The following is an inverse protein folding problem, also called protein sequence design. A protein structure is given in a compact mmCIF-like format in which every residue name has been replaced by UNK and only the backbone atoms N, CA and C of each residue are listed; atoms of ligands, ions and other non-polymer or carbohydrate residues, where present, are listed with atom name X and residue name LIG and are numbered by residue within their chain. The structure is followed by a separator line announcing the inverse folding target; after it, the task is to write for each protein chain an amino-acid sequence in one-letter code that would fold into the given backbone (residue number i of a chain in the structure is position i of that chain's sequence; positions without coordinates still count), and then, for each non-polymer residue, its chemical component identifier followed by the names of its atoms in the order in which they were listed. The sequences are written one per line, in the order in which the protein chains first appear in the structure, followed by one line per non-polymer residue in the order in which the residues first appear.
data_IF_348774612570
#
_entry.id   IF_348774612570
#
_cell.length_a   1.000
_cell.length_b   1.000
_cell.length_c   1.000
_cell.angle_alpha   90.00
_cell.angle_beta   90.00
_cell.angle_gamma   90.00
#
_symmetry.space_group_name_H-M   'P 1'
#
loop_
_entity.id
_entity.type
_entity.pdbx_description
1 polymer ?
#
# COMPACT_ATOMS: atom_id res chain seq x y z
N UNK A 1 -35.64 -40.10 -5.85
CA UNK A 1 -35.06 -38.42 -5.22
C UNK A 1 -33.65 -38.89 -3.99
N UNK A 2 -33.43 -40.05 -3.47
CA UNK A 2 -32.51 -40.10 -2.76
C UNK A 2 -31.04 -40.41 -2.80
N UNK A 3 -30.98 -40.23 -4.49
CA UNK A 3 -29.47 -39.68 -5.34
C UNK A 3 -28.76 -38.48 -4.97
N UNK A 4 -29.73 -37.61 -5.17
CA UNK A 4 -29.13 -36.19 -5.14
C UNK A 4 -28.56 -35.70 -3.75
N UNK A 5 -29.45 -35.70 -2.65
CA UNK A 5 -29.29 -35.35 -1.29
C UNK A 5 -27.84 -35.80 -0.83
N UNK A 6 -27.52 -37.34 -1.07
CA UNK A 6 -26.26 -37.85 -1.15
C UNK A 6 -25.30 -36.87 -1.56
N UNK A 7 -25.18 -36.76 -3.22
CA UNK A 7 -24.19 -35.82 -3.68
C UNK A 7 -23.98 -34.68 -3.68
N UNK A 8 -25.19 -33.65 -3.31
CA UNK A 8 -25.36 -32.23 -2.43
C UNK A 8 -24.43 -32.34 -1.35
N UNK A 9 -24.39 -32.87 -0.11
CA UNK A 9 -23.76 -33.85 1.11
C UNK A 9 -22.19 -34.03 0.89
N UNK A 10 -22.13 -34.81 -0.15
CA UNK A 10 -20.45 -34.77 -0.53
C UNK A 10 -19.79 -33.74 -1.05
N UNK A 11 -20.48 -32.72 -2.19
CA UNK A 11 -20.19 -31.84 -2.60
C UNK A 11 -19.64 -31.00 -1.86
N UNK A 12 -20.69 -30.62 -0.78
CA UNK A 12 -20.52 -29.52 0.25
C UNK A 12 -19.71 -29.78 1.45
N UNK A 13 -19.39 -31.04 2.22
CA UNK A 13 -18.23 -31.61 2.66
C UNK A 13 -16.38 -31.18 2.06
N UNK A 14 -16.87 -31.95 1.17
CA UNK A 14 -15.38 -31.46 -0.11
C UNK A 14 -15.00 -30.31 -0.61
N UNK A 15 -15.80 -29.17 -0.48
CA UNK A 15 -16.12 -27.79 -0.52
C UNK A 15 -15.73 -27.09 0.63
N UNK A 16 -16.44 -27.35 1.66
CA UNK A 16 -16.01 -26.66 2.86
C UNK A 16 -14.06 -27.35 3.78
N UNK A 17 -14.27 -28.71 3.25
CA UNK A 17 -13.07 -29.09 3.94
C UNK A 17 -11.61 -28.51 2.75
N UNK A 18 -12.18 -28.58 2.03
CA UNK A 18 -11.07 -28.32 0.83
C UNK A 18 -11.09 -26.56 0.93
N UNK A 19 -11.80 -25.52 1.47
CA UNK A 19 -11.80 -23.90 2.08
C UNK A 19 -11.15 -23.84 3.13
N UNK A 20 -11.74 -24.88 3.99
CA UNK A 20 -11.24 -24.57 4.84
C UNK A 20 -9.36 -25.35 5.44
N UNK A 21 -9.22 -26.20 4.25
CA UNK A 21 -7.67 -26.14 4.78
C UNK A 21 -6.63 -24.82 3.25
N UNK A 22 -7.18 -24.46 2.69
CA UNK A 22 -6.96 -23.44 2.12
C UNK A 22 -7.02 -21.93 3.12
N UNK A 23 -7.88 -22.11 3.54
CA UNK A 23 -7.86 -20.72 5.06
C UNK A 23 -6.78 -21.16 5.69
N UNK A 24 -6.41 -22.45 6.50
CA UNK A 24 -5.61 -22.81 7.33
C UNK A 24 -4.17 -22.30 6.98
N UNK A 25 -3.71 -22.64 5.75
CA UNK A 25 -2.70 -22.69 4.74
C UNK A 25 -1.92 -21.53 4.87
N UNK A 26 -3.07 -20.29 4.53
CA UNK A 26 -3.18 -18.83 4.35
C UNK A 26 -2.42 -18.22 5.34
N UNK A 27 -3.49 -18.51 6.75
CA UNK A 27 -3.06 -18.08 8.01
C UNK A 27 -1.50 -18.60 8.60
N UNK A 28 -1.24 -19.63 7.99
CA UNK A 28 -0.22 -20.39 8.65
C UNK A 28 0.97 -19.52 8.23
N UNK A 29 0.89 -19.00 6.96
CA UNK A 29 1.88 -18.30 6.35
C UNK A 29 2.11 -17.06 6.53
N UNK A 30 0.48 -16.26 6.31
CA UNK A 30 0.48 -14.65 7.02
C UNK A 30 1.15 -14.39 7.80
N UNK A 31 1.02 -15.16 9.03
CA UNK A 31 0.80 -14.74 10.72
C UNK A 31 2.63 -14.49 10.77
N UNK A 32 3.11 -15.62 10.38
CA UNK A 32 4.57 -15.42 10.59
C UNK A 32 5.15 -14.45 10.24
N UNK A 33 4.66 -14.31 8.48
CA UNK A 33 5.50 -12.95 7.46
C UNK A 33 5.08 -11.51 8.65
N UNK A 34 3.60 -11.51 8.93
CA UNK A 34 3.71 -10.35 9.36
C UNK A 34 4.13 -10.17 10.49
N UNK A 35 4.49 -11.16 11.58
CA UNK A 35 5.46 -10.60 12.84
C UNK A 35 7.25 -10.49 12.74
N UNK A 36 7.37 -11.39 11.19
CA UNK A 36 8.62 -10.85 10.92
C UNK A 36 8.49 -9.39 10.19
N UNK A 37 7.54 -9.15 9.38
CA UNK A 37 7.52 -7.58 8.71
C UNK A 37 7.59 -6.75 10.11
N UNK A 38 6.53 -6.78 11.11
CA UNK A 38 6.19 -5.77 12.45
C UNK A 38 7.33 -5.67 12.81
N UNK A 39 8.73 -6.82 13.19
CA UNK A 39 9.95 -6.76 13.84
C UNK A 39 10.57 -5.59 12.78
N UNK A 40 10.82 -5.86 11.78
CA UNK A 40 10.98 -4.88 10.47
C UNK A 40 10.97 -3.39 10.95
N UNK A 41 9.50 -3.20 10.96
CA UNK A 41 9.37 -1.81 11.55
C UNK A 41 9.92 -1.43 12.67
N UNK A 42 9.89 -2.07 13.59
CA UNK A 42 9.74 -1.71 15.14
C UNK A 42 11.56 -1.68 15.10
N UNK A 43 12.99 -2.01 14.46
CA UNK A 43 14.31 -1.96 14.05
C UNK A 43 14.05 -0.60 13.30
N UNK A 44 13.59 0.05 12.81
CA UNK A 44 13.32 1.29 12.08
C UNK A 44 13.90 0.71 10.40
N UNK A 45 13.64 -0.10 9.90
CA UNK A 45 14.04 -0.63 8.66
C UNK A 45 13.91 -0.05 7.01
N UNK A 46 12.50 0.61 7.62
CA UNK A 46 11.98 1.91 6.44
C UNK A 46 12.62 2.79 6.94
N UNK A 47 12.72 3.61 7.59
CA UNK A 47 13.36 5.20 7.71
C UNK A 47 14.52 4.78 7.53
N UNK A 48 15.68 3.76 7.34
CA UNK A 48 16.68 3.58 6.21
C UNK A 48 16.41 3.76 4.81
N UNK A 49 15.43 3.22 4.62
CA UNK A 49 15.26 2.92 3.00
C UNK A 49 14.46 4.26 2.57
N UNK A 50 13.42 4.93 3.33
CA UNK A 50 13.41 6.23 2.87
C UNK A 50 13.96 7.21 1.95
N UNK A 51 15.28 7.51 2.03
CA UNK A 51 16.13 8.30 1.73
C UNK A 51 17.00 7.58 0.36
N UNK A 52 16.74 6.06 0.52
CA UNK A 52 17.29 5.85 -0.84
C UNK A 52 16.08 5.61 -2.27
N UNK A 53 14.96 5.94 -1.55
CA UNK A 53 13.46 5.80 -2.38
C UNK A 53 12.87 6.99 -2.39
N UNK A 54 13.36 8.14 -1.29
CA UNK A 54 13.40 9.18 -1.77
C UNK A 54 13.54 9.81 -3.63
N UNK A 55 14.82 9.99 -4.21
CA UNK A 55 14.71 10.03 -5.42
C UNK A 55 13.92 9.99 -6.32
N UNK A 56 13.74 8.29 -5.84
CA UNK A 56 12.81 7.62 -7.73
C UNK A 56 11.97 8.49 -7.29
N UNK A 57 10.34 8.41 -6.14
CA UNK A 57 9.48 9.15 -5.83
C UNK A 57 9.29 10.66 -6.17
N UNK A 58 10.47 11.02 -5.81
CA UNK A 58 10.43 13.04 -6.37
C UNK A 58 10.62 12.92 -7.91
N UNK A 59 10.33 12.01 -8.99
CA UNK A 59 10.29 12.09 -9.92
C UNK A 59 8.70 11.88 -10.61
N UNK A 60 8.28 11.27 -9.41
CA UNK A 60 6.68 10.97 -9.62
C UNK A 60 6.12 12.31 -9.17
N UNK A 61 7.14 12.87 -8.21
CA UNK A 61 6.26 14.57 -7.82
C UNK A 61 6.21 14.09 -6.47
N UNK A 62 6.43 13.39 -5.31
CA UNK A 62 6.32 13.50 -4.58
C UNK A 62 7.12 13.94 -3.23
N UNK A 63 7.49 14.65 -2.37
CA UNK A 63 8.02 14.81 -1.52
C UNK A 63 8.94 13.90 -0.43
N UNK A 64 9.61 14.65 -0.15
CA UNK A 64 10.28 13.64 0.65
C UNK A 64 10.20 13.28 1.68
N UNK A 65 8.63 14.00 2.87
CA UNK A 65 7.95 13.35 3.84
C UNK A 65 6.67 12.07 3.69
N UNK A 66 6.74 12.21 2.63
CA UNK A 66 5.48 12.02 1.57
C UNK A 66 5.70 10.52 1.05
N UNK A 67 7.66 10.16 1.36
CA UNK A 67 7.66 8.89 0.91
C UNK A 67 7.69 7.47 2.07
N UNK A 68 7.99 8.61 3.08
CA UNK A 68 7.74 7.32 4.48
C UNK A 68 6.36 6.70 4.70
N UNK A 69 5.15 7.46 4.60
CA UNK A 69 4.00 6.53 4.80
C UNK A 69 3.81 5.71 3.59
N UNK A 70 4.07 6.29 2.04
CA UNK A 70 4.51 5.47 1.12
C UNK A 70 4.86 4.18 1.11
N UNK A 71 5.99 4.19 1.48
CA UNK A 71 7.15 3.07 1.49
C UNK A 71 6.47 2.16 2.83
N UNK A 72 5.89 3.04 4.01
CA UNK A 72 5.28 2.05 4.84
C UNK A 72 4.32 1.26 4.45
N UNK A 73 3.08 1.84 3.78
CA UNK A 73 2.05 1.37 2.95
C UNK A 73 2.51 0.52 2.10
N UNK A 74 3.46 0.20 1.35
CA UNK A 74 3.81 -1.05 0.32
C UNK A 74 4.11 -1.95 1.09
N UNK A 75 4.87 -1.73 1.81
CA UNK A 75 5.75 -3.06 2.60
C UNK A 75 4.64 -3.21 3.73
N UNK A 76 3.84 -2.38 4.27
CA UNK A 76 3.08 -3.74 5.60
C UNK A 76 1.30 -2.89 5.09
N UNK A 77 1.15 -2.90 3.99
CA UNK A 77 -0.35 -2.45 3.69
C UNK A 77 -0.65 -1.08 4.28
N UNK A 78 -2.22 -0.76 2.99
CA UNK A 78 -2.62 0.47 3.04
C UNK A 78 -3.29 0.80 4.40
N UNK A 79 -3.63 0.26 5.13
CA UNK A 79 -4.39 0.26 6.74
C UNK A 79 -2.99 1.10 7.87
N UNK A 80 -1.86 0.11 7.61
CA UNK A 80 -0.83 1.04 8.10
C UNK A 80 -0.20 2.33 7.42
N UNK A 81 -0.21 2.07 5.79
CA UNK A 81 0.50 3.54 5.38
C UNK A 81 -0.31 4.29 5.72
N UNK A 82 -1.95 4.17 5.77
CA UNK A 82 -3.02 5.62 5.88
C UNK A 82 -2.80 6.16 7.17
N UNK A 83 -2.36 5.17 8.94
CA UNK A 83 -2.30 5.84 9.76
C UNK A 83 -1.42 6.30 10.26
N UNK A 84 -0.05 6.68 9.51
CA UNK A 84 0.81 7.32 9.09
C UNK A 84 0.90 8.71 8.30
N UNK A 85 -0.30 8.06 7.12
CA UNK A 85 -0.38 9.02 5.88
C UNK A 85 -1.63 10.37 7.01
N UNK A 86 -2.53 9.90 7.73
CA UNK A 86 -3.25 10.61 8.30
C UNK A 86 -2.21 11.82 9.30
N UNK A 87 -1.58 11.35 9.94
CA UNK A 87 -0.60 11.94 10.77
C UNK A 87 0.18 12.84 10.45
N UNK A 88 0.87 12.42 9.17
CA UNK A 88 1.74 13.41 8.07
C UNK A 88 0.87 14.55 7.29
N UNK A 89 -0.61 14.52 7.31
CA UNK A 89 -1.91 15.54 6.68
C UNK A 89 -1.83 16.13 7.67
N UNK A 90 -1.76 15.58 9.03
CA UNK A 90 -2.52 16.87 9.90
C UNK A 90 -0.83 17.68 10.86
N UNK A 91 0.08 16.92 10.46
CA UNK A 91 1.50 17.97 10.80
C UNK A 91 1.49 18.80 9.56
N UNK A 92 0.95 18.91 8.21
CA UNK A 92 1.29 19.70 7.13
C UNK A 92 1.94 19.08 6.74
N UNK A 93 2.99 18.24 7.15
CA UNK A 93 4.18 17.88 6.03
C UNK A 93 4.02 17.28 4.26
N UNK A 94 2.91 17.22 4.09
CA UNK A 94 2.03 16.63 2.89
C UNK A 94 0.79 16.78 1.98
N UNK A 95 0.90 17.34 1.16
CA UNK A 95 0.31 18.33 0.42
C UNK A 95 -1.02 17.32 -0.15
N UNK A 96 -2.27 17.77 -0.08
CA UNK A 96 -3.63 16.91 -1.10
C UNK A 96 -3.19 16.14 -1.93
N UNK A 97 -2.41 17.05 -3.24
CA UNK A 97 -1.85 16.30 -4.38
C UNK A 97 -1.03 15.20 -4.06
N UNK A 98 -0.12 15.02 -2.82
CA UNK A 98 0.92 13.91 -2.71
C UNK A 98 -0.33 13.14 -1.97
N UNK A 99 -1.16 12.87 -1.39
CA UNK A 99 -1.51 12.14 -0.55
C UNK A 99 -2.54 11.26 -1.89
N UNK A 100 -3.28 12.17 -2.66
CA UNK A 100 -3.69 11.50 -4.17
C UNK A 100 -3.01 10.51 -4.91
N UNK A 101 -1.57 11.22 -4.66
CA UNK A 101 -0.59 10.05 -5.42
C UNK A 101 -0.06 9.05 -4.87
N UNK A 102 -0.08 9.59 -3.75
CA UNK A 102 0.60 8.07 -2.88
C UNK A 102 -0.96 6.89 -2.59
N UNK A 103 -2.41 7.06 -2.22
CA UNK A 103 -3.51 6.64 -2.61
C UNK A 103 -3.26 5.59 -3.49
N UNK A 104 -2.93 6.19 -5.05
CA UNK A 104 -3.13 5.58 -6.61
C UNK A 104 -1.87 4.77 -6.49
N UNK A 105 -0.93 4.77 -5.66
CA UNK A 105 0.29 4.02 -5.59
C UNK A 105 -0.33 3.16 -4.88
N UNK A 106 -0.91 3.16 -3.25
CA UNK A 106 -1.02 1.81 -2.82
C UNK A 106 -2.35 1.44 -2.47
N UNK A 107 -3.34 1.99 -3.63
CA UNK A 107 -4.15 0.73 -4.47
C UNK A 107 -3.65 -0.13 -5.62
N UNK A 108 -2.72 0.52 -6.14
CA UNK A 108 -1.76 -0.34 -7.19
C UNK A 108 -0.45 -1.91 -6.11
N UNK A 109 -0.34 -1.15 -5.30
CA UNK A 109 0.90 -2.09 -4.90
C UNK A 109 1.36 -2.09 -3.69
N UNK A 110 0.20 -2.49 -2.69
CA UNK A 110 -0.19 -2.45 -1.05
C UNK A 110 0.29 -3.69 -0.77
N UNK A 111 0.63 -4.05 0.40
CA UNK A 111 1.49 -5.08 0.76
C UNK A 111 2.17 -6.01 -0.24
N UNK A 112 3.35 -5.50 -0.85
CA UNK A 112 4.04 -5.98 -1.84
C UNK A 112 4.42 -7.39 -1.19
N UNK A 113 4.72 -7.53 -0.20
CA UNK A 113 5.70 -8.58 0.61
C UNK A 113 4.57 -9.43 0.60
N UNK A 114 3.48 -9.11 1.39
CA UNK A 114 2.62 -10.08 1.78
C UNK A 114 1.63 -10.87 0.49
N UNK A 115 1.49 -10.54 -0.22
CA UNK A 115 0.60 -10.58 -1.73
C UNK A 115 1.67 -11.78 -2.15
N UNK A 116 3.16 -11.47 -2.72
CA UNK A 116 3.90 -11.81 -2.96
C UNK A 116 4.18 -13.17 -2.60
N UNK A 117 4.54 -13.24 -1.50
CA UNK A 117 4.42 -14.39 -0.57
C UNK A 117 3.21 -15.54 -0.61
N UNK A 118 2.36 -14.58 -0.75
CA UNK A 118 1.18 -15.76 -0.72
C UNK A 118 1.06 -16.62 -2.29
N UNK A 119 1.09 -15.55 -3.02
CA UNK A 119 1.42 -15.76 -4.41
C UNK A 119 2.36 -17.20 -4.62
N UNK A 120 3.30 -17.11 -4.18
CA UNK A 120 4.74 -17.84 -4.40
C UNK A 120 4.46 -19.09 -3.77
N UNK A 121 3.94 -19.23 -2.74
CA UNK A 121 3.75 -20.34 -1.68
C UNK A 121 2.85 -21.04 -2.19
N UNK A 122 1.72 -20.63 -3.50
CA UNK A 122 0.39 -21.59 -4.38
C UNK A 122 1.11 -21.67 -5.44
N UNK A 123 2.03 -21.45 -6.05
CA UNK A 123 3.00 -21.77 -6.87
C UNK A 123 2.98 -20.74 -8.02
N UNK A 124 3.39 -19.02 -7.68
CA UNK A 124 2.89 -17.80 -8.45
C UNK A 124 4.47 -18.23 -8.74
N UNK A 125 4.78 -17.13 -9.92
CA UNK A 125 6.43 -16.92 -9.84
C UNK A 125 6.79 -15.55 -9.20
N UNK A 126 7.50 -15.53 -8.63
CA UNK A 126 7.84 -14.60 -7.59
C UNK A 126 8.37 -13.19 -8.42
N UNK A 127 9.10 -12.83 -9.26
CA UNK A 127 9.73 -11.79 -9.51
C UNK A 127 8.96 -11.37 -10.83
N UNK A 128 8.28 -11.65 -11.56
CA UNK A 128 7.24 -11.74 -12.38
C UNK A 128 6.05 -10.58 -11.45
N UNK A 129 5.83 -11.31 -10.21
CA UNK A 129 4.76 -10.86 -9.78
C UNK A 129 5.15 -9.23 -8.68
N UNK A 130 6.39 -9.38 -7.85
CA UNK A 130 7.15 -8.57 -7.35
C UNK A 130 7.05 -7.35 -8.20
N UNK A 131 7.89 -7.15 -9.49
CA UNK A 131 8.14 -6.59 -10.71
C UNK A 131 7.02 -5.94 -11.31
N UNK A 132 6.22 -6.96 -11.53
CA UNK A 132 5.44 -6.63 -12.30
C UNK A 132 4.33 -5.51 -11.22
N UNK A 133 3.71 -6.04 -10.54
CA UNK A 133 3.40 -4.97 -9.46
C UNK A 133 4.19 -3.28 -8.72
N UNK A 134 5.56 -3.51 -8.72
CA UNK A 134 5.97 -2.16 -8.81
C UNK A 134 6.50 -1.39 -10.18
N UNK A 135 6.58 -1.75 -10.82
CA UNK A 135 6.35 -1.27 -12.42
C UNK A 135 4.76 -0.91 -13.34
N UNK A 136 4.15 -1.73 -12.15
CA UNK A 136 2.87 -1.08 -13.08
C UNK A 136 2.34 0.36 -12.02
N UNK A 137 2.37 0.06 -10.59
CA UNK A 137 2.12 0.79 -9.76
C UNK A 137 2.89 2.10 -10.21
N UNK A 138 4.04 2.41 -10.51
CA UNK A 138 4.57 2.85 -10.66
C UNK A 138 4.64 3.86 -11.62
N UNK A 139 4.39 2.97 -12.91
CA UNK A 139 3.88 3.93 -14.03
C UNK A 139 2.25 4.24 -14.11
N UNK A 140 1.54 3.85 -13.03
CA UNK A 140 0.26 4.29 -13.55
C UNK A 140 0.17 5.65 -12.38
N UNK A 141 0.86 5.47 -11.25
CA UNK A 141 1.31 6.78 -10.63
C UNK A 141 1.62 7.77 -11.54
N UNK A 142 2.59 7.95 -12.35
CA UNK A 142 3.63 8.62 -13.19
C UNK A 142 2.12 9.23 -13.77
N UNK A 143 1.49 8.67 -14.81
CA UNK A 143 0.82 8.68 -15.55
C UNK A 143 -0.29 9.93 -14.48
N UNK A 144 -0.79 9.42 -13.72
CA UNK A 144 -1.72 10.34 -12.97
C UNK A 144 -1.07 11.53 -12.47
N UNK A 145 0.31 11.62 -11.75
CA UNK A 145 0.98 12.47 -11.74
C UNK A 145 0.71 13.80 -13.13
N UNK A 146 1.01 13.21 -13.89
CA UNK A 146 1.01 14.45 -15.36
C UNK A 146 -0.37 14.91 -15.39
N UNK A 147 -1.51 13.77 -14.82
CA UNK A 147 -2.82 14.53 -15.07
C UNK A 147 -3.71 15.51 -13.77
N UNK A 148 -2.96 14.63 -12.62
CA UNK A 148 -3.05 15.98 -11.45
C UNK A 148 -2.65 16.75 -11.56
N UNK A 149 -1.44 17.23 -12.25
CA UNK A 149 -0.79 18.49 -12.45
C UNK A 149 -1.65 19.82 -12.97
N UNK A 150 -2.82 19.62 -13.39
CA UNK A 150 -3.68 20.50 -13.75
C UNK A 150 -4.64 21.07 -13.03
N UNK A 151 -5.08 19.99 -11.47
CA UNK A 151 -5.59 20.22 -10.59
C UNK A 151 -5.06 20.99 -9.88
N UNK A 152 -3.30 21.62 -9.87
CA UNK A 152 -2.86 21.93 -8.71
C UNK A 152 -3.19 23.77 -8.25
N UNK A 153 -4.07 24.58 -9.25
CA UNK A 153 -4.55 25.95 -9.00
C UNK A 153 -5.56 25.77 -7.91
N UNK A 154 -5.91 24.58 -7.12
CA UNK A 154 -6.91 25.09 -6.24
C UNK A 154 -6.31 24.36 -4.61
N UNK A 155 -5.55 24.38 -4.27
CA UNK A 155 -5.18 25.04 -2.73
C UNK A 155 -3.84 25.26 -2.80
N UNK A 156 -3.99 27.06 -2.45
CA UNK A 156 -2.65 27.47 -1.70
C UNK A 156 -2.92 26.97 -0.23
N UNK A 157 -1.89 26.44 0.55
CA UNK A 157 -1.54 26.03 1.67
C UNK A 157 -2.54 27.13 2.54
N UNK A 158 -3.74 26.61 3.11
CA UNK A 158 -4.34 27.80 4.11
C UNK A 158 -3.39 28.19 5.13
N UNK A 159 -2.33 27.59 5.58
CA UNK A 159 -1.22 28.59 6.42
C UNK A 159 -0.63 29.83 5.63
N UNK A 160 -0.09 30.01 4.51
CA UNK A 160 0.09 30.67 4.09
C UNK A 160 -0.55 31.95 3.94
N UNK A 161 -2.05 31.92 3.75
CA UNK A 161 -3.14 33.01 3.94
C UNK A 161 -2.97 33.78 5.18
N UNK A 162 -3.24 32.44 6.15
CA UNK A 162 -2.90 33.47 7.85
C UNK A 162 -2.31 33.75 8.11
N UNK A 163 -0.57 33.46 7.61
CA UNK A 163 0.66 34.37 8.10
C UNK A 163 0.93 35.53 7.14
N UNK A 164 0.73 35.65 5.92
CA UNK A 164 0.38 36.84 5.50
C UNK A 164 -0.43 38.42 6.17
N UNK A 165 -1.80 37.53 7.09
CA UNK A 165 -2.41 38.63 7.83
C UNK A 165 -2.10 38.68 9.03
N UNK A 166 -1.46 38.32 9.63
CA UNK A 166 -0.74 38.65 10.85
C UNK A 166 1.23 39.78 10.78
N UNK A 167 1.58 39.75 9.46
CA UNK A 167 2.97 40.97 8.90
C UNK A 167 2.25 42.10 8.52
N UNK A 168 0.39 42.53 7.92
CA UNK A 168 0.17 43.58 7.79
C UNK A 168 -0.71 44.19 8.89
N UNK A 169 -0.79 43.76 10.29
CA UNK A 169 -1.21 44.67 11.23
C UNK A 169 0.18 45.07 11.72
#
# INVERSE_FOLDING_TARGET
MHFFDASISSILKEGLLGSASTILNMVLIILPLMVVLEFARYYQWIDKLTPIFAPILKKIGLGNQATFPLLVGISFGILYGSGIMIDSVEEGEVNKREVSLILIFLVACHAIFEDTFIFWTVGGNFPILFFGRLIGAYLLTWIFSKIIKDEAEINEPSCLKQMKMSESE
#
